data_IF_704974564567
#
_entry.id   IF_704974564567
#
_cell.length_a   1.000
_cell.length_b   1.000
_cell.length_c   1.000
_cell.angle_alpha   90.00
_cell.angle_beta   90.00
_cell.angle_gamma   90.00
#
_symmetry.space_group_name_H-M   'P 1'
#
loop_
_entity.id
_entity.type
_entity.pdbx_description
1 polymer ?
#
# COMPACT_ATOMS: atom_id res chain seq x y z
N UNK A 1 32.79 -16.91 -8.49
CA UNK A 1 31.87 -16.13 -8.82
C UNK A 1 32.58 -14.80 -9.60
N UNK A 2 32.12 -14.60 -11.07
CA UNK A 2 32.09 -13.70 -11.56
C UNK A 2 31.31 -12.32 -10.85
N UNK A 3 32.45 -11.21 -11.38
CA UNK A 3 32.00 -9.65 -11.11
C UNK A 3 30.50 -9.48 -11.84
N UNK A 4 29.36 -8.85 -11.56
CA UNK A 4 28.20 -8.48 -12.17
C UNK A 4 28.63 -6.95 -13.50
N UNK A 5 28.36 -7.66 -14.74
CA UNK A 5 28.57 -6.36 -15.68
C UNK A 5 27.68 -5.48 -15.05
N UNK A 6 28.07 -3.93 -15.76
CA UNK A 6 27.45 -2.99 -15.66
C UNK A 6 26.14 -3.05 -16.40
N UNK A 7 25.35 -3.48 -17.13
CA UNK A 7 24.13 -3.64 -18.40
C UNK A 7 23.61 -4.72 -16.85
N UNK A 8 23.73 -5.86 -16.22
CA UNK A 8 23.62 -6.82 -15.31
C UNK A 8 22.73 -5.80 -14.19
N UNK A 9 23.68 -5.03 -13.06
CA UNK A 9 23.74 -3.82 -12.44
C UNK A 9 22.36 -3.08 -12.49
N UNK A 10 22.51 -2.40 -14.11
CA UNK A 10 21.58 -1.42 -14.51
C UNK A 10 20.26 -1.83 -14.81
N UNK A 11 20.31 -3.20 -14.92
CA UNK A 11 18.64 -3.76 -15.16
C UNK A 11 17.82 -4.03 -14.11
N UNK A 12 19.03 -4.77 -12.66
CA UNK A 12 18.70 -4.66 -11.32
C UNK A 12 18.08 -3.36 -10.68
N UNK A 13 18.50 -2.39 -10.59
CA UNK A 13 18.25 -1.13 -10.39
C UNK A 13 16.92 -1.05 -11.06
N UNK A 14 16.93 -0.88 -12.07
CA UNK A 14 15.71 -0.98 -13.05
C UNK A 14 14.38 -1.79 -12.87
N UNK A 15 14.56 -3.01 -12.38
CA UNK A 15 13.62 -3.72 -11.68
C UNK A 15 13.34 -3.23 -10.35
N UNK A 16 13.96 -3.09 -9.26
CA UNK A 16 13.76 -2.53 -7.99
C UNK A 16 13.21 -1.33 -8.29
N UNK A 17 13.17 -0.51 -8.71
CA UNK A 17 12.74 0.88 -8.89
C UNK A 17 10.90 0.43 -9.57
N UNK A 18 10.69 -0.32 -9.98
CA UNK A 18 9.47 -0.43 -10.43
C UNK A 18 8.93 -1.26 -9.84
N UNK A 19 9.30 -2.51 -8.91
CA UNK A 19 8.94 -3.20 -7.81
C UNK A 19 8.46 -1.93 -6.36
N UNK A 20 9.42 -0.90 -6.43
CA UNK A 20 9.21 0.15 -5.33
C UNK A 20 8.30 0.83 -5.79
N UNK A 21 7.79 1.06 -7.17
CA UNK A 21 6.96 1.69 -7.39
C UNK A 21 5.31 1.00 -7.15
N UNK A 22 5.37 -0.02 -7.70
CA UNK A 22 4.41 -0.34 -7.66
C UNK A 22 3.82 -1.10 -6.14
N UNK A 23 4.55 -1.44 -4.99
CA UNK A 23 4.66 -1.25 -3.62
C UNK A 23 3.81 0.07 -3.02
N UNK A 24 4.63 0.88 -3.39
CA UNK A 24 3.83 2.25 -3.41
C UNK A 24 2.42 2.14 -3.22
N UNK A 25 2.51 1.79 -4.71
CA UNK A 25 0.82 2.28 -4.97
C UNK A 25 0.15 0.91 -4.75
N UNK A 26 0.41 -0.23 -3.94
CA UNK A 26 -0.61 -1.43 -3.61
C UNK A 26 -0.65 -0.78 -1.98
N UNK A 27 0.62 -0.09 -1.02
CA UNK A 27 0.14 0.61 -0.11
C UNK A 27 -0.87 0.98 0.10
N UNK A 28 -0.75 2.45 -1.06
CA UNK A 28 -1.90 3.42 -1.42
C UNK A 28 -3.22 2.84 -1.33
N UNK A 29 -3.59 2.01 -2.20
CA UNK A 29 -4.56 0.90 -2.27
C UNK A 29 -5.03 0.68 -1.40
N UNK A 30 -4.38 -0.24 -0.59
CA UNK A 30 -4.48 -0.64 1.13
C UNK A 30 -5.22 0.33 1.65
N UNK A 31 -4.50 1.37 1.27
CA UNK A 31 -5.43 2.74 2.42
C UNK A 31 -6.37 3.24 2.03
N UNK A 32 -6.93 3.11 0.65
CA UNK A 32 -8.32 3.19 -0.01
C UNK A 32 -9.17 2.48 0.30
N UNK A 33 -8.99 0.93 0.26
CA UNK A 33 -9.73 -0.34 0.46
C UNK A 33 -10.01 -0.20 1.92
N UNK A 34 -9.02 0.49 3.27
CA UNK A 34 -9.56 0.29 4.54
C UNK A 34 -10.62 1.43 4.29
N UNK A 35 -10.79 2.73 3.83
CA UNK A 35 -11.59 3.94 4.20
C UNK A 35 -12.41 3.21 3.41
N UNK A 36 -12.83 3.00 2.25
CA UNK A 36 -14.10 2.36 1.78
C UNK A 36 -14.63 1.22 2.34
N UNK A 37 -13.79 -0.13 3.42
CA UNK A 37 -14.77 -1.04 3.79
C UNK A 37 -15.05 -0.40 5.53
N UNK A 38 -14.56 0.89 5.95
CA UNK A 38 -15.19 1.46 7.25
C UNK A 38 -15.91 2.36 6.65
N UNK A 39 -16.40 2.98 5.97
CA UNK A 39 -17.17 4.12 5.59
C UNK A 39 -18.42 3.37 4.94
N UNK A 40 -18.43 2.31 3.75
CA UNK A 40 -19.41 1.29 3.54
C UNK A 40 -20.11 0.47 4.88
N UNK A 41 -19.53 0.75 5.91
CA UNK A 41 -19.93 -0.33 7.45
C UNK A 41 -19.54 -1.77 6.93
N UNK A 42 -19.04 -1.90 5.88
CA UNK A 42 -18.64 -3.88 5.38
C UNK A 42 -18.04 -4.53 6.59
N UNK A 43 -16.99 -3.63 6.96
CA UNK A 43 -16.15 -4.47 7.96
C UNK A 43 -15.81 -3.58 9.06
N UNK A 44 -15.86 -3.92 10.86
CA UNK A 44 -15.47 -3.28 11.66
C UNK A 44 -14.04 -3.49 11.86
N UNK A 45 -13.24 -2.34 11.74
CA UNK A 45 -12.04 -1.97 12.84
C UNK A 45 -11.25 -3.38 12.91
N UNK A 46 -11.24 -3.99 13.70
CA UNK A 46 -10.64 -5.52 14.36
C UNK A 46 -10.98 -6.29 12.75
N UNK A 47 -11.67 -6.75 12.26
CA UNK A 47 -12.39 -7.59 10.97
C UNK A 47 -10.69 -7.35 10.27
N UNK A 48 -10.92 -5.48 9.62
CA UNK A 48 -9.84 -4.81 8.85
C UNK A 48 -8.56 -5.37 9.02
N UNK A 49 -8.37 -5.09 10.26
CA UNK A 49 -6.50 -5.35 10.80
C UNK A 49 -6.29 -6.77 10.77
N UNK A 50 -7.02 -7.60 11.17
CA UNK A 50 -6.95 -9.49 11.00
C UNK A 50 -6.88 -9.38 9.24
N UNK A 51 -7.37 -8.67 8.53
CA UNK A 51 -7.42 -9.04 6.94
C UNK A 51 -5.99 -8.72 6.46
N UNK A 52 -5.49 -7.60 7.35
CA UNK A 52 -4.31 -6.99 6.80
C UNK A 52 -3.22 -7.55 7.35
N UNK A 53 -3.18 -7.81 8.79
CA UNK A 53 -2.22 -8.70 9.61
C UNK A 53 -1.46 -7.47 9.89
N UNK A 54 -0.54 -7.80 11.18
CA UNK A 54 0.26 -6.63 11.05
C UNK A 54 0.14 -5.53 11.97
N UNK A 55 -1.06 -5.14 12.17
CA UNK A 55 -1.89 -4.04 12.87
C UNK A 55 -2.89 -3.93 13.44
N UNK A 56 -2.90 -3.00 14.47
CA UNK A 56 -3.49 -3.00 15.59
C UNK A 56 -5.05 -2.58 15.15
N UNK A 57 -6.17 -3.01 15.44
CA UNK A 57 -7.34 -1.87 15.41
C UNK A 57 -7.54 -1.01 15.50
N UNK A 58 -6.61 -0.26 16.59
CA UNK A 58 -6.83 0.99 16.93
C UNK A 58 -6.68 2.15 15.94
N UNK A 59 -5.20 1.35 15.29
CA UNK A 59 -4.84 2.43 14.24
C UNK A 59 -5.60 2.61 12.80
N UNK A 60 -6.43 1.63 12.77
CA UNK A 60 -7.19 1.62 11.39
C UNK A 60 -7.62 2.84 10.90
N UNK A 61 -8.51 3.46 11.60
CA UNK A 61 -9.30 5.25 11.08
C UNK A 61 -7.95 6.01 11.23
N UNK A 62 -6.96 5.83 11.44
CA UNK A 62 -5.75 6.54 11.51
C UNK A 62 -5.36 6.44 9.61
N UNK A 63 -5.67 5.12 9.46
CA UNK A 63 -4.87 4.41 8.62
C UNK A 63 -6.53 4.93 6.65
N UNK A 64 -7.43 4.94 7.60
CA UNK A 64 -8.39 5.38 6.78
C UNK A 64 -8.80 6.78 6.29
N UNK A 65 -8.84 7.63 7.39
CA UNK A 65 -8.18 8.98 6.91
C UNK A 65 -7.33 9.87 6.10
N UNK A 66 -5.80 8.36 5.79
CA UNK A 66 -4.99 8.58 4.80
C UNK A 66 -5.61 8.36 3.37
N UNK A 67 -6.32 6.91 3.52
CA UNK A 67 -7.04 6.26 2.27
C UNK A 67 -8.38 7.67 1.97
N UNK A 68 -9.09 8.37 2.90
CA UNK A 68 -9.93 9.56 2.18
C UNK A 68 -9.04 10.16 1.30
N UNK A 69 -7.90 11.09 1.65
CA UNK A 69 -7.35 11.96 0.77
C UNK A 69 -6.38 11.32 -0.15
N UNK A 70 -6.34 10.02 -0.54
CA UNK A 70 -5.82 9.68 -1.79
C UNK A 70 -6.95 9.17 -2.37
N UNK A 71 -8.00 9.17 -2.07
CA UNK A 71 -9.14 8.83 -3.04
C UNK A 71 -9.62 10.01 -3.65
N UNK A 72 -9.59 11.71 -2.79
CA UNK A 72 -9.47 12.66 -3.00
C UNK A 72 -8.69 13.42 -3.98
N UNK A 73 -7.32 12.87 -4.16
CA UNK A 73 -6.01 13.73 -4.68
C UNK A 73 -6.44 12.77 -6.11
N UNK A 74 -7.01 11.31 -6.34
CA UNK A 74 -7.21 10.56 -7.76
C UNK A 74 -8.45 11.09 -8.46
N UNK A 75 -9.34 11.97 -7.53
CA UNK A 75 -10.69 12.25 -8.62
C UNK A 75 -10.43 14.12 -9.10
N UNK A 76 -8.98 14.43 -8.61
CA UNK A 76 -8.93 15.75 -9.36
C UNK A 76 -8.06 16.08 -10.54
#
# INVERSE_FOLDING_TARGET
MSAPTRQQKRLAMARLGRLNDAAEQAADDVLVAIHQALEAGILPQAAIAAAIGGVSPSTIRGKAARGAKILEERKQ
#
